data_IF_368825017869
#
_entry.id   IF_368825017869
#
_cell.length_a   1.000
_cell.length_b   1.000
_cell.length_c   1.000
_cell.angle_alpha   90.00
_cell.angle_beta   90.00
_cell.angle_gamma   90.00
#
_symmetry.space_group_name_H-M   'P 1'
#
loop_
_entity.id
_entity.type
_entity.pdbx_description
1 polymer ?
#
# COMPACT_ATOMS: atom_id res chain seq x y z
N UNK A 1 13.22 23.05 1.29
CA UNK A 1 14.29 23.83 1.31
C UNK A 1 14.97 22.77 2.92
N UNK A 2 14.45 24.13 3.77
CA UNK A 2 14.89 23.76 5.27
C UNK A 2 14.94 21.87 5.76
N UNK A 3 13.68 21.44 5.43
CA UNK A 3 14.02 20.22 5.88
C UNK A 3 14.69 19.05 5.08
N UNK A 4 15.42 19.58 3.76
CA UNK A 4 16.19 18.82 3.67
C UNK A 4 17.27 18.91 4.28
N UNK A 5 17.60 20.17 4.52
CA UNK A 5 18.67 20.68 5.53
C UNK A 5 18.84 19.99 7.35
N UNK A 6 17.42 19.86 7.30
CA UNK A 6 17.61 19.35 9.01
C UNK A 6 17.76 17.20 8.33
N UNK A 7 17.47 16.70 7.33
CA UNK A 7 17.60 15.62 7.15
C UNK A 7 19.30 15.50 6.44
N UNK A 8 19.94 16.47 6.12
CA UNK A 8 21.36 16.02 5.48
C UNK A 8 22.27 16.23 6.77
N UNK A 9 21.30 16.79 8.09
CA UNK A 9 22.23 17.34 9.76
C UNK A 9 22.30 16.06 10.25
N UNK A 10 21.38 15.42 10.81
CA UNK A 10 20.99 14.46 11.45
C UNK A 10 21.20 12.90 10.63
N UNK A 11 21.27 12.52 9.12
CA UNK A 11 21.17 11.22 8.60
C UNK A 11 22.69 11.22 8.85
N UNK A 12 23.47 9.93 9.14
CA UNK A 12 24.92 9.50 9.09
C UNK A 12 24.85 9.69 7.99
N UNK A 13 26.50 9.73 7.84
CA UNK A 13 27.27 10.14 6.32
C UNK A 13 27.20 8.70 5.69
N UNK A 14 27.14 7.42 6.03
CA UNK A 14 26.85 6.61 5.04
C UNK A 14 25.27 5.92 4.36
N UNK A 15 24.75 6.43 5.54
CA UNK A 15 23.05 6.64 4.78
C UNK A 15 22.97 7.22 3.77
N UNK A 16 23.41 8.36 3.78
CA UNK A 16 23.42 9.69 2.74
C UNK A 16 24.15 8.98 1.52
N UNK A 17 25.15 8.40 1.31
CA UNK A 17 26.06 8.17 0.41
C UNK A 17 25.06 6.85 -0.19
N UNK A 18 24.45 5.78 0.44
CA UNK A 18 23.63 4.82 0.14
C UNK A 18 22.11 5.65 -0.55
N UNK A 19 21.61 6.56 0.03
CA UNK A 19 20.44 6.95 -0.86
C UNK A 19 20.50 7.94 -2.11
N UNK A 20 21.77 8.75 -2.15
CA UNK A 20 22.57 9.15 -3.35
C UNK A 20 22.98 8.41 -4.38
N UNK A 21 22.80 7.08 -3.94
CA UNK A 21 23.75 6.06 -5.33
C UNK A 21 22.44 4.94 -5.57
N UNK A 22 21.67 4.75 -4.59
CA UNK A 22 20.67 4.29 -5.00
C UNK A 22 19.72 5.45 -5.83
N UNK A 23 19.54 6.43 -5.58
CA UNK A 23 18.56 7.47 -6.61
C UNK A 23 19.46 7.34 -8.28
N UNK A 24 20.66 7.08 -8.39
CA UNK A 24 21.48 6.62 -9.64
C UNK A 24 21.49 5.86 -9.79
N UNK A 25 21.10 4.58 -9.19
CA UNK A 25 21.09 2.85 -10.02
C UNK A 25 19.70 2.74 -10.03
N UNK A 26 18.55 3.46 -9.46
CA UNK A 26 16.81 3.36 -9.49
C UNK A 26 16.76 3.82 -11.11
N UNK A 27 17.07 5.39 -11.16
CA UNK A 27 17.48 6.36 -12.60
C UNK A 27 17.46 5.07 -13.95
N UNK A 28 18.79 3.98 -13.73
CA UNK A 28 19.54 2.75 -14.37
C UNK A 28 18.60 2.03 -14.55
N UNK A 29 17.94 0.85 -13.34
CA UNK A 29 17.50 0.04 -13.73
C UNK A 29 15.26 0.25 -13.69
N UNK A 30 15.06 1.40 -13.25
CA UNK A 30 13.58 1.43 -13.08
C UNK A 30 13.66 2.23 -14.19
N UNK A 31 12.32 1.69 -14.85
CA UNK A 31 11.96 2.46 -16.09
C UNK A 31 11.03 3.66 -16.13
N UNK A 32 10.79 4.00 -14.64
CA UNK A 32 9.82 5.16 -14.31
C UNK A 32 10.61 6.59 -13.70
N UNK A 33 10.70 7.61 -14.32
CA UNK A 33 11.13 9.03 -13.95
C UNK A 33 10.38 8.68 -12.56
N UNK A 34 11.68 9.62 -11.82
CA UNK A 34 11.19 10.12 -10.46
C UNK A 34 11.11 12.26 -9.88
N UNK A 35 10.02 11.83 -9.16
CA UNK A 35 9.74 13.48 -9.27
C UNK A 35 10.89 14.00 -8.47
N UNK A 36 10.98 15.53 -8.29
CA UNK A 36 12.23 16.16 -7.36
C UNK A 36 12.23 15.67 -6.04
N UNK A 37 10.90 15.61 -5.43
CA UNK A 37 10.88 15.09 -3.85
C UNK A 37 11.50 13.92 -3.58
N UNK A 38 11.69 12.76 -4.42
CA UNK A 38 11.86 11.13 -4.58
C UNK A 38 13.69 11.03 -3.38
N UNK A 39 14.50 11.83 -3.11
CA UNK A 39 15.63 11.71 -2.97
C UNK A 39 15.09 12.23 -1.51
N UNK A 40 14.63 13.21 -0.97
CA UNK A 40 14.11 13.27 0.10
C UNK A 40 13.53 12.46 1.17
N UNK A 41 12.15 11.31 -0.10
CA UNK A 41 11.19 10.40 0.57
C UNK A 41 12.00 9.63 0.56
N UNK A 42 13.32 9.27 -0.05
CA UNK A 42 14.19 8.09 -0.04
C UNK A 42 14.85 7.73 1.21
N UNK A 43 15.46 9.45 1.84
CA UNK A 43 15.94 9.59 2.82
C UNK A 43 15.57 9.17 3.92
N UNK A 44 14.66 10.00 4.14
CA UNK A 44 13.19 9.94 5.43
C UNK A 44 12.97 8.28 5.15
N UNK A 45 12.52 7.57 4.08
CA UNK A 45 12.54 5.99 3.97
C UNK A 45 13.49 5.29 4.88
N UNK A 46 14.45 5.52 4.36
CA UNK A 46 15.84 3.99 4.93
C UNK A 46 16.33 4.95 6.10
N UNK A 47 16.02 6.17 6.78
CA UNK A 47 15.69 6.66 8.30
C UNK A 47 15.06 6.41 9.24
N UNK A 48 14.10 5.11 8.97
CA UNK A 48 12.79 4.75 9.80
C UNK A 48 13.26 4.82 11.15
N UNK A 49 14.18 4.32 11.79
CA UNK A 49 14.32 4.13 13.08
C UNK A 49 14.82 5.85 13.67
N UNK A 50 14.99 7.13 12.99
CA UNK A 50 14.83 8.38 13.69
C UNK A 50 13.65 8.61 13.90
N UNK A 51 12.90 8.66 15.39
CA UNK A 51 11.33 9.55 15.96
C UNK A 51 11.70 10.94 15.38
N UNK A 52 12.40 11.44 14.80
CA UNK A 52 12.50 13.37 14.95
C UNK A 52 12.39 13.60 13.19
N UNK A 53 12.19 12.91 12.58
CA UNK A 53 11.78 12.84 11.14
C UNK A 53 10.73 12.26 10.46
N UNK A 54 9.61 13.06 11.17
CA UNK A 54 8.19 13.11 11.15
C UNK A 54 7.29 13.72 10.08
N UNK A 55 7.35 13.70 9.00
CA UNK A 55 6.30 14.33 7.95
C UNK A 55 6.68 13.62 6.84
N UNK A 56 5.38 12.75 6.52
CA UNK A 56 5.34 11.78 5.35
C UNK A 56 6.19 10.58 5.48
N UNK A 57 6.19 9.79 6.23
CA UNK A 57 6.39 8.50 6.19
C UNK A 57 5.63 7.58 5.43
N UNK A 58 6.10 6.79 4.44
CA UNK A 58 5.88 6.18 3.45
C UNK A 58 5.36 4.56 4.75
N UNK A 59 3.86 4.43 4.84
CA UNK A 59 3.02 3.24 5.42
C UNK A 59 4.32 2.08 5.45
N UNK A 60 4.78 1.57 6.29
CA UNK A 60 5.72 0.51 6.28
C UNK A 60 4.55 -0.64 6.87
N UNK A 61 4.46 -1.40 5.65
CA UNK A 61 3.72 -2.55 5.51
C UNK A 61 4.47 -3.73 5.42
N UNK A 62 3.70 -4.82 5.78
CA UNK A 62 4.56 -6.10 5.42
C UNK A 62 5.01 -6.41 4.17
N UNK A 63 6.13 -7.11 3.74
CA UNK A 63 6.54 -7.40 2.63
C UNK A 63 5.42 -8.14 1.64
N UNK A 64 5.08 -9.17 2.07
CA UNK A 64 4.08 -10.37 1.49
C UNK A 64 3.09 -9.32 1.10
N UNK A 65 2.47 -8.00 1.98
CA UNK A 65 1.20 -7.38 1.18
C UNK A 65 1.76 -6.39 0.12
N UNK A 66 3.08 -5.56 0.09
CA UNK A 66 3.40 -5.07 -0.61
C UNK A 66 3.86 -5.68 -1.92
N UNK A 67 4.19 -6.77 -2.10
CA UNK A 67 4.62 -7.53 -2.94
C UNK A 67 3.41 -7.78 -4.07
N UNK A 68 2.14 -8.58 -3.54
CA UNK A 68 1.04 -8.44 -4.06
C UNK A 68 0.44 -7.04 -4.98
N UNK A 69 0.44 -5.99 -4.37
CA UNK A 69 -0.14 -4.43 -5.01
C UNK A 69 0.73 -3.74 -5.81
N UNK A 70 2.46 -3.62 -5.74
CA UNK A 70 3.33 -3.05 -6.46
C UNK A 70 4.51 -4.06 -6.80
N UNK A 71 3.83 -5.50 -7.67
CA UNK A 71 5.05 -6.17 -8.23
C UNK A 71 6.18 -6.17 -9.20
N UNK A 72 6.17 -4.53 -9.33
CA UNK A 72 6.42 -4.03 -10.12
C UNK A 72 7.97 -3.21 -9.22
N UNK A 73 7.73 -2.84 -8.31
CA UNK A 73 8.69 -1.80 -7.54
C UNK A 73 9.41 -2.80 -6.60
N UNK A 74 8.28 -4.00 -5.62
CA UNK A 74 9.01 -4.87 -5.38
C UNK A 74 10.16 -5.46 -5.72
N UNK A 75 9.83 -5.70 -7.11
CA UNK A 75 11.30 -6.87 -7.74
C UNK A 75 12.17 -5.85 -7.94
N UNK A 76 12.03 -4.25 -8.13
CA UNK A 76 12.75 -3.29 -8.11
C UNK A 76 13.61 -3.41 -7.09
N UNK A 77 13.05 -3.62 -5.77
CA UNK A 77 13.19 -2.96 -4.51
C UNK A 77 14.47 -3.85 -4.06
N UNK A 78 14.10 -5.63 -4.22
CA UNK A 78 15.14 -6.39 -3.66
C UNK A 78 16.30 -6.20 -4.76
N UNK A 79 16.13 -6.24 -5.96
CA UNK A 79 17.57 -6.22 -6.70
C UNK A 79 18.24 -4.86 -6.36
N UNK A 80 17.80 -3.91 -6.11
CA UNK A 80 18.16 -2.44 -5.13
C UNK A 80 19.05 -2.99 -3.65
N UNK A 81 18.30 -3.71 -2.90
CA UNK A 81 18.82 -4.28 -1.68
C UNK A 81 19.85 -5.35 -1.63
N UNK A 82 19.80 -6.06 -2.41
CA UNK A 82 20.57 -6.89 -2.78
C UNK A 82 22.37 -6.17 -3.27
N UNK A 83 21.67 -5.26 -4.40
CA UNK A 83 23.04 -4.27 -4.96
C UNK A 83 23.33 -3.30 -4.00
N UNK A 84 22.59 -2.80 -2.91
CA UNK A 84 23.46 -1.98 -1.59
C UNK A 84 24.11 -3.02 -0.50
N UNK A 85 24.04 -3.94 -0.57
CA UNK A 85 24.56 -5.12 0.13
C UNK A 85 25.86 -5.45 -0.21
N UNK A 86 25.49 -5.53 -1.88
CA UNK A 86 26.97 -6.30 -2.63
C UNK A 86 27.90 -5.54 -2.94
N UNK A 87 27.75 -4.17 -3.65
CA UNK A 87 28.08 -2.77 -4.13
C UNK A 87 28.62 -1.64 -2.67
N UNK A 88 27.79 -1.41 -2.01
CA UNK A 88 28.21 -0.68 -0.59
C UNK A 88 28.29 -1.70 0.61
N UNK A 89 28.42 -2.57 0.80
CA UNK A 89 28.92 -3.59 1.90
C UNK A 89 27.92 -2.64 3.03
N UNK A 90 26.57 -2.47 2.42
CA UNK A 90 25.59 -2.24 3.24
C UNK A 90 24.69 -2.71 3.55
N UNK A 91 23.75 -3.28 4.75
CA UNK A 91 23.21 -4.11 5.04
C UNK A 91 21.78 -3.79 5.28
N UNK A 92 21.12 -3.45 4.69
CA UNK A 92 19.64 -2.76 5.07
C UNK A 92 18.65 -3.75 5.74
N UNK A 93 18.32 -3.21 6.83
CA UNK A 93 17.45 -3.82 7.71
C UNK A 93 16.56 -3.71 7.78
N UNK A 94 15.52 -4.19 8.67
CA UNK A 94 13.82 -4.03 8.78
C UNK A 94 12.90 -3.89 7.22
N UNK A 95 12.51 -3.46 7.48
CA UNK A 95 11.21 -2.48 6.38
C UNK A 95 11.64 -2.37 5.13
N UNK A 96 13.19 -1.94 4.60
CA UNK A 96 13.75 -1.46 4.11
C UNK A 96 13.13 -1.50 2.49
N UNK A 97 13.26 -2.90 2.38
CA UNK A 97 12.32 -3.69 0.96
C UNK A 97 11.08 -3.11 0.33
N UNK A 98 9.84 -2.88 1.70
CA UNK A 98 9.06 -2.71 1.17
C UNK A 98 8.87 -0.99 1.47
N UNK A 99 9.90 -0.45 2.35
CA UNK A 99 9.67 0.95 1.83
C UNK A 99 10.08 1.24 1.05
N UNK A 100 11.46 0.99 -0.03
CA UNK A 100 11.97 1.53 -1.13
C UNK A 100 10.94 1.24 -2.44
N UNK A 101 9.92 -0.12 -2.36
CA UNK A 101 9.02 -0.16 -3.25
C UNK A 101 7.57 1.03 -3.37
N UNK A 102 7.26 1.23 -1.94
CA UNK A 102 6.34 2.36 -1.48
C UNK A 102 6.94 3.45 -2.50
N UNK A 103 8.43 4.11 -1.55
CA UNK A 103 8.79 5.44 -2.52
C UNK A 103 9.21 5.23 -3.56
N UNK A 104 9.73 4.65 -4.31
CA UNK A 104 9.99 4.57 -5.75
C UNK A 104 8.54 4.53 -6.41
N UNK A 105 6.97 3.82 -5.64
CA UNK A 105 5.86 4.01 -6.40
C UNK A 105 5.53 5.29 -6.27
N UNK A 106 5.84 5.62 -5.25
CA UNK A 106 4.98 7.06 -4.58
C UNK A 106 5.41 8.82 -5.32
N UNK A 107 6.82 8.49 -6.15
CA UNK A 107 7.55 9.31 -6.58
C UNK A 107 7.63 9.26 -8.33
N UNK A 108 6.96 8.28 -8.77
CA UNK A 108 6.56 8.23 -10.44
C UNK A 108 6.22 9.39 -11.05
N UNK A 109 6.43 10.03 -11.80
CA UNK A 109 6.03 11.63 -12.37
C UNK A 109 4.80 10.62 -13.58
N UNK A 110 4.95 9.84 -14.09
CA UNK A 110 4.01 9.01 -14.97
C UNK A 110 2.84 8.49 -14.37
N UNK A 111 2.38 9.20 -13.09
CA UNK A 111 1.31 8.81 -12.75
C UNK A 111 0.54 10.04 -13.20
N UNK A 112 -0.65 10.08 -13.22
CA UNK A 112 -2.08 10.98 -13.08
C UNK A 112 -2.26 10.76 -12.28
N UNK A 113 -1.30 12.39 -11.19
CA UNK A 113 -1.60 13.32 -10.16
C UNK A 113 -2.03 13.11 -9.16
N UNK A 114 -1.71 12.39 -8.01
CA UNK A 114 -1.98 12.30 -6.50
C UNK A 114 -3.09 10.73 -6.49
N UNK A 115 -4.19 10.86 -6.91
CA UNK A 115 -5.25 10.14 -6.80
C UNK A 115 -4.79 8.39 -7.60
N UNK A 116 -3.87 8.36 -7.97
CA UNK A 116 -3.33 6.97 -8.30
C UNK A 116 -2.43 6.66 -7.30
N UNK A 117 -1.88 7.47 -6.52
CA UNK A 117 -1.15 7.17 -5.43
C UNK A 117 -1.62 7.21 -3.92
N UNK A 118 -2.87 7.91 -3.53
CA UNK A 118 -3.83 7.71 -2.80
C UNK A 118 -4.65 6.14 -2.73
N UNK A 119 -4.73 6.23 -4.24
CA UNK A 119 -5.56 4.61 -4.48
C UNK A 119 -4.65 3.86 -4.13
N UNK A 120 -3.81 3.21 -3.83
CA UNK A 120 -2.79 2.11 -3.73
C UNK A 120 -2.53 2.08 -2.26
N UNK A 121 -2.20 3.07 -2.08
CA UNK A 121 -2.19 2.95 -0.61
C UNK A 121 -3.58 3.02 0.12
N UNK A 122 -4.23 3.28 -0.20
CA UNK A 122 -5.72 3.06 0.22
C UNK A 122 -6.00 1.57 0.60
N UNK A 123 -6.13 0.70 -1.08
CA UNK A 123 -5.71 -0.37 -1.24
C UNK A 123 -4.60 -1.63 -0.92
N UNK A 124 -3.40 -0.78 -0.45
CA UNK A 124 -2.35 -1.72 0.79
C UNK A 124 -3.18 -2.12 1.95
N UNK A 125 -4.05 -0.75 2.77
CA UNK A 125 -4.45 -0.59 3.71
C UNK A 125 -5.22 -1.85 4.34
N UNK A 126 -6.11 -1.30 3.26
CA UNK A 126 -7.37 -2.59 2.96
C UNK A 126 -7.01 -4.00 2.84
N UNK A 127 -6.12 -4.21 2.14
CA UNK A 127 -5.16 -5.55 1.73
C UNK A 127 -4.49 -6.02 3.28
N UNK A 128 -3.97 -5.21 4.28
CA UNK A 128 -3.33 -5.52 4.98
C UNK A 128 -4.40 -5.73 6.46
N UNK A 129 -5.27 -4.46 6.25
CA UNK A 129 -6.17 -4.81 7.38
C UNK A 129 -6.91 -6.16 7.62
N UNK A 130 -7.45 -6.70 6.32
CA UNK A 130 -7.89 -8.42 5.80
C UNK A 130 -6.75 -8.81 6.22
N UNK A 131 -5.33 -9.15 6.11
CA UNK A 131 -4.60 -10.43 5.66
C UNK A 131 -4.26 -10.75 7.08
N UNK A 132 -4.18 -8.93 8.04
CA UNK A 132 -3.78 -9.17 9.44
C UNK A 132 -4.97 -9.98 10.22
N UNK A 133 -6.41 -9.72 10.13
CA UNK A 133 -7.48 -9.92 11.04
C UNK A 133 -7.75 -11.42 10.88
N UNK A 134 -7.29 -11.98 9.70
CA UNK A 134 -7.43 -13.21 9.13
C UNK A 134 -6.29 -13.91 9.38
N UNK A 135 -4.88 -13.67 9.61
CA UNK A 135 -3.65 -14.04 9.52
C UNK A 135 -3.72 -14.81 8.32
N UNK A 136 -3.66 -14.21 7.21
CA UNK A 136 -3.86 -14.70 5.36
C UNK A 136 -2.51 -14.15 4.80
N UNK A 137 -1.01 -15.01 4.87
CA UNK A 137 -0.68 -15.24 3.32
C UNK A 137 -1.48 -14.71 2.12
N UNK A 138 -1.21 -14.22 1.38
CA UNK A 138 -1.64 -14.02 0.25
C UNK A 138 -0.70 -14.67 -0.65
N UNK A 139 -1.35 -14.79 -1.63
CA UNK A 139 -0.82 -15.64 -3.25
C UNK A 139 -0.75 -15.23 -4.81
N UNK A 140 0.14 -13.90 -4.45
CA UNK A 140 -0.03 -12.93 -5.55
C UNK A 140 -0.61 -13.62 -7.37
N UNK A 141 -0.14 -14.48 -6.91
CA UNK A 141 0.11 -15.59 -8.83
C UNK A 141 -1.24 -15.92 -9.04
N UNK A 142 -2.17 -16.18 -8.14
CA UNK A 142 -3.48 -16.99 -8.01
C UNK A 142 -4.44 -15.68 -9.10
N UNK A 143 -4.84 -16.45 -9.86
CA UNK A 143 -5.97 -15.58 -11.00
C UNK A 143 -6.92 -14.66 -9.82
N UNK A 144 -7.79 -15.92 -9.55
CA UNK A 144 -8.99 -15.18 -8.25
C UNK A 144 -8.24 -14.35 -7.55
N UNK A 145 -7.31 -14.13 -6.86
CA UNK A 145 -6.70 -13.05 -6.08
C UNK A 145 -6.43 -11.92 -7.00
N UNK A 146 -5.79 -11.80 -8.12
CA UNK A 146 -5.45 -10.68 -8.91
C UNK A 146 -7.13 -10.18 -9.09
N UNK A 147 -7.52 -10.98 -9.55
CA UNK A 147 -9.39 -10.78 -9.75
C UNK A 147 -10.05 -9.80 -8.93
N UNK A 148 -9.69 -10.56 -7.78
CA UNK A 148 -10.29 -9.71 -5.95
C UNK A 148 -9.57 -8.34 -6.00
N UNK A 149 -8.57 -8.73 -5.54
CA UNK A 149 -7.58 -7.03 -6.24
C UNK A 149 -8.14 -6.02 -6.66
N UNK A 150 -8.13 -6.48 -8.13
CA UNK A 150 -8.34 -5.28 -9.02
C UNK A 150 -9.88 -4.81 -8.95
N UNK A 151 -11.22 -5.48 -8.08
CA UNK A 151 -12.45 -5.53 -7.57
C UNK A 151 -12.08 -4.25 -6.58
N UNK A 152 -11.16 -4.45 -5.31
CA UNK A 152 -11.06 -3.45 -4.32
C UNK A 152 -10.33 -2.08 -4.83
N UNK A 153 -9.05 -2.16 -6.24
CA UNK A 153 -8.63 -1.17 -6.55
C UNK A 153 -9.54 -0.28 -7.26
N UNK A 154 -10.61 -0.76 -8.13
CA UNK A 154 -11.73 0.02 -8.83
C UNK A 154 -12.32 0.41 -7.29
N UNK A 155 -12.80 -0.06 -6.08
CA UNK A 155 -13.64 0.75 -5.11
C UNK A 155 -12.74 1.73 -4.31
N UNK A 156 -11.52 1.56 -4.21
CA UNK A 156 -10.74 2.80 -4.00
C UNK A 156 -10.44 3.92 -4.81
N UNK A 157 -10.29 3.95 -5.92
CA UNK A 157 -10.59 4.63 -7.36
C UNK A 157 -11.80 5.25 -6.98
N UNK A 158 -12.73 4.66 -6.70
CA UNK A 158 -13.93 5.47 -6.79
C UNK A 158 -14.56 6.42 -5.74
N UNK A 159 -13.82 6.00 -4.12
CA UNK A 159 -13.98 6.42 -3.11
C UNK A 159 -13.32 8.05 -3.38
N UNK A 160 -11.90 7.64 -3.86
CA UNK A 160 -11.02 8.73 -3.90
C UNK A 160 -11.40 10.18 -5.44
N UNK A 161 -12.62 8.76 -6.35
CA UNK A 161 -13.31 10.62 -7.16
C UNK A 161 -14.33 10.85 -6.65
N UNK A 162 -14.52 10.40 -5.33
CA UNK A 162 -16.44 11.13 -4.80
C UNK A 162 -17.31 10.84 -5.74
N UNK A 163 -17.09 9.87 -6.43
CA UNK A 163 -18.28 9.41 -7.23
C UNK A 163 -19.33 8.00 -6.24
N UNK A 164 -20.50 8.64 -5.54
CA UNK A 164 -21.16 8.09 -4.79
C UNK A 164 -21.77 7.26 -5.86
N UNK A 165 -21.84 5.80 -5.49
CA UNK A 165 -23.15 4.53 -6.00
C UNK A 165 -24.07 5.48 -5.67
N UNK A 166 -24.43 6.72 -6.09
CA UNK A 166 -25.51 7.42 -5.20
C UNK A 166 -26.85 7.14 -6.44
N UNK A 167 -26.30 6.75 -7.61
CA UNK A 167 -26.96 6.70 -8.87
C UNK A 167 -27.61 5.25 -9.06
N UNK A 168 -26.80 4.51 -8.02
CA UNK A 168 -27.53 3.35 -8.13
C UNK A 168 -29.15 2.89 -7.18
N UNK A 169 -29.97 2.14 -7.23
CA UNK A 169 -31.04 1.95 -6.38
C UNK A 169 -30.32 1.12 -5.00
N UNK A 170 -30.95 1.56 -4.04
CA UNK A 170 -30.67 1.22 -2.83
C UNK A 170 -30.14 -0.63 -2.81
N UNK A 171 -29.35 -1.19 -1.77
CA UNK A 171 -29.63 -2.72 -1.58
C UNK A 171 -30.42 -3.26 -0.94
N UNK A 172 -31.14 -4.39 -1.41
CA UNK A 172 -32.55 -4.38 -0.20
C UNK A 172 -31.85 -5.30 1.35
N UNK A 173 -32.66 -4.47 2.27
CA UNK A 173 -31.98 -4.54 3.63
C UNK A 173 -31.81 -6.79 3.87
N UNK A 174 -32.94 -7.03 3.66
CA UNK A 174 -33.33 -7.69 3.67
C UNK A 174 -32.47 -9.20 3.39
N UNK A 175 -31.55 -8.81 2.40
CA UNK A 175 -30.24 -9.43 1.25
C UNK A 175 -29.24 -9.36 2.38
N UNK A 176 -29.01 -8.21 2.59
CA UNK A 176 -27.87 -7.57 2.87
C UNK A 176 -27.77 -8.00 4.73
N UNK A 177 -29.16 -8.58 5.60
CA UNK A 177 -29.22 -8.97 6.82
C UNK A 177 -28.70 -10.40 6.92
N UNK A 178 -29.43 -11.20 5.74
CA UNK A 178 -28.59 -12.65 5.33
C UNK A 178 -27.11 -12.46 4.74
N UNK A 179 -26.33 -12.02 4.20
CA UNK A 179 -25.49 -11.78 3.82
C UNK A 179 -24.15 -11.80 5.30
N UNK A 180 -24.85 -10.71 6.08
CA UNK A 180 -23.97 -9.99 6.83
C UNK A 180 -24.21 -11.62 8.45
N UNK A 181 -25.50 -12.27 8.11
CA UNK A 181 -25.57 -13.29 9.02
C UNK A 181 -24.56 -14.87 8.60
N UNK A 182 -24.22 -14.66 7.34
CA UNK A 182 -23.97 -16.02 6.72
C UNK A 182 -22.22 -15.54 7.12
N UNK A 183 -21.50 -14.54 6.98
CA UNK A 183 -20.09 -14.14 7.01
C UNK A 183 -19.79 -12.84 8.57
N UNK A 184 -20.18 -13.45 9.48
CA UNK A 184 -19.84 -12.77 10.70
C UNK A 184 -18.88 -11.87 10.91
N UNK A 185 -17.71 -13.28 10.63
CA UNK A 185 -16.41 -12.16 10.84
C UNK A 185 -15.95 -11.37 9.89
N UNK A 186 -16.04 -11.51 8.75
CA UNK A 186 -16.41 -10.82 7.16
C UNK A 186 -16.68 -9.64 7.31
N UNK A 187 -17.59 -9.55 7.83
CA UNK A 187 -19.11 -8.54 8.32
C UNK A 187 -18.07 -7.47 9.85
N UNK A 188 -17.85 -8.15 10.33
CA UNK A 188 -16.78 -7.70 11.53
C UNK A 188 -15.09 -6.82 10.71
N UNK A 189 -14.71 -7.42 10.21
CA UNK A 189 -13.59 -7.16 8.93
C UNK A 189 -13.89 -5.84 8.32
N UNK A 190 -15.20 -5.69 7.91
CA UNK A 190 -15.61 -4.70 6.61
C UNK A 190 -15.97 -3.65 7.64
N UNK A 191 -16.77 -3.69 8.66
CA UNK A 191 -16.68 -2.67 9.83
C UNK A 191 -15.85 -1.66 10.50
N UNK A 192 -14.64 -2.47 10.38
CA UNK A 192 -13.78 -2.30 11.00
C UNK A 192 -12.73 -1.04 9.81
N UNK A 193 -12.72 -1.82 8.50
CA UNK A 193 -12.38 -1.39 7.07
C UNK A 193 -12.53 0.08 7.28
N UNK A 194 -13.94 0.44 7.44
CA UNK A 194 -14.89 1.56 6.79
C UNK A 194 -14.97 2.50 7.91
N UNK A 195 -14.71 1.92 9.16
CA UNK A 195 -14.62 3.12 10.52
C UNK A 195 -12.94 3.72 10.07
N UNK A 196 -11.62 2.69 9.73
CA UNK A 196 -10.64 3.54 9.32
C UNK A 196 -10.43 4.09 8.22
N UNK A 197 -10.98 4.02 7.30
CA UNK A 197 -11.36 5.04 6.08
C UNK A 197 -12.31 6.42 6.22
N UNK A 198 -13.44 5.99 7.06
CA UNK A 198 -14.07 7.35 8.07
C UNK A 198 -13.06 7.98 8.67
N UNK A 199 -12.19 7.62 9.91
CA UNK A 199 -11.42 8.14 10.49
C UNK A 199 -10.29 8.87 9.95
N UNK A 200 -9.79 7.96 8.97
CA UNK A 200 -8.18 8.83 8.31
C UNK A 200 -9.08 9.65 6.60
N UNK A 201 -9.68 9.09 6.18
CA UNK A 201 -10.16 10.14 4.85
C UNK A 201 -11.26 11.02 4.78
N UNK A 202 -12.31 10.53 5.90
CA UNK A 202 -13.46 11.39 5.90
C UNK A 202 -14.52 10.66 5.13
N UNK A 203 -14.65 9.73 4.23
CA UNK A 203 -15.18 8.56 3.69
C UNK A 203 -16.92 8.24 4.27
N UNK A 204 -17.55 8.39 3.68
CA UNK A 204 -19.09 7.76 4.45
C UNK A 204 -19.34 6.52 3.24
N UNK A 205 -20.26 5.79 3.48
CA UNK A 205 -20.30 4.70 2.94
C UNK A 205 -22.21 4.07 3.03
N UNK A 206 -22.62 3.79 1.93
CA UNK A 206 -23.92 2.85 1.62
C UNK A 206 -24.03 1.72 2.12
N UNK A 207 -24.93 1.34 2.08
CA UNK A 207 -25.69 -0.43 2.35
C UNK A 207 -24.33 -0.69 1.14
N UNK A 208 -24.85 -0.60 -0.27
CA UNK A 208 -24.57 -1.08 -1.39
C UNK A 208 -23.08 -1.24 -1.58
N UNK A 209 -21.94 -0.57 -0.82
CA UNK A 209 -20.69 -0.22 -1.06
C UNK A 209 -20.14 -0.89 0.27
N UNK A 210 -20.94 -1.10 1.48
CA UNK A 210 -20.52 -1.94 2.81
C UNK A 210 -20.81 -3.55 2.13
N UNK A 211 -21.83 -3.84 1.26
CA UNK A 211 -22.14 -5.01 0.87
C UNK A 211 -21.33 -5.33 -0.19
N UNK A 212 -20.72 -4.76 -0.92
CA UNK A 212 -19.57 -4.74 -2.08
C UNK A 212 -18.70 -5.31 -1.59
N UNK A 213 -18.05 -4.69 -0.56
CA UNK A 213 -16.83 -4.57 0.38
C UNK A 213 -16.98 -5.90 1.11
N UNK A 214 -17.75 -6.59 1.40
CA UNK A 214 -18.02 -7.72 2.00
C UNK A 214 -17.89 -8.92 1.51
N UNK A 215 -18.33 -9.11 0.10
CA UNK A 215 -18.42 -9.80 -0.91
C UNK A 215 -16.82 -10.23 -1.08
N UNK A 216 -15.91 -9.07 -1.46
CA UNK A 216 -14.79 -8.57 -1.48
C UNK A 216 -14.01 -9.07 -0.64
N UNK A 217 -14.51 -8.65 0.57
CA UNK A 217 -13.54 -9.65 1.72
C UNK A 217 -13.60 -11.31 2.00
N UNK A 218 -15.20 -12.04 1.62
CA UNK A 218 -15.19 -13.05 1.59
C UNK A 218 -14.29 -14.07 0.12
N UNK A 219 -14.63 -12.97 -0.56
CA UNK A 219 -13.35 -13.72 -2.12
C UNK A 219 -12.01 -13.87 -1.58
N UNK A 220 -11.81 -12.97 -1.03
CA UNK A 220 -10.32 -12.68 -0.32
C UNK A 220 -9.86 -14.14 0.77
N UNK A 221 -10.60 -14.01 1.83
CA UNK A 221 -10.63 -15.18 2.64
C UNK A 221 -10.89 -16.14 1.83
N UNK A 222 -11.85 -16.76 1.16
CA UNK A 222 -12.29 -18.25 1.06
C UNK A 222 -11.47 -18.52 -0.49
N UNK A 223 -10.46 -17.74 -1.11
CA UNK A 223 -9.29 -17.91 -2.17
C UNK A 223 -8.27 -18.68 -1.27
N UNK A 224 -8.41 -18.89 -0.12
CA UNK A 224 -7.62 -20.03 0.62
C UNK A 224 -8.93 -21.32 0.94
N UNK A 225 -8.32 -21.96 -0.31
CA UNK A 225 -8.44 -23.58 -0.55
C UNK A 225 -6.94 -24.15 0.09
N UNK A 226 -6.53 -23.86 0.59
CA UNK A 226 -5.47 -24.51 0.76
C UNK A 226 -5.01 -24.60 2.06
N UNK A 227 -5.55 -25.91 3.05
CA UNK A 227 -5.35 -26.24 4.11
C UNK A 227 -3.57 -26.16 3.94
N UNK A 228 -3.33 -25.52 5.74
CA UNK A 228 -1.60 -25.98 6.17
C UNK A 228 -2.37 -27.41 6.48
#
# INVERSE_FOLDING_TARGET
>A
LEYLRVLLRTTKSKMLLVALRLDIKIKELYPHQMTEGFLTSLLNGLNVNDPDLVQNKPPVLPWEDISLVLPEETKAANILVEWVRDELGFEMTGNARSTLAVVMYSHRIDRNMVLEYDEQIMLLEITHMVSSQFSLSFQAETVAYRRTINYLKMFCLRKLNSRHLDEDPPYPEQRAYELRQKYPAETSCVEQIMMYLTDKYGYTFSLREEIFLLCVVVDLVSGKRTKK
#
